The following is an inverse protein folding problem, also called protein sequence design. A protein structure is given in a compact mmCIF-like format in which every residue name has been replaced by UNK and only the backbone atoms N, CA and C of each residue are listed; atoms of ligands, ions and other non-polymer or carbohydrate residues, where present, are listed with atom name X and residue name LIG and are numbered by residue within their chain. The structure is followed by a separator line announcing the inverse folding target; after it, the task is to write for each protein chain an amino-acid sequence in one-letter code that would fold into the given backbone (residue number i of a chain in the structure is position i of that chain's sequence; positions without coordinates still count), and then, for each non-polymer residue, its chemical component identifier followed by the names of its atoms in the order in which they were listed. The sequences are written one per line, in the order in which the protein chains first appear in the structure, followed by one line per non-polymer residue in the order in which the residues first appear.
data_IF_107057425601
#
_entry.id   IF_107057425601
#
_cell.length_a   1.000
_cell.length_b   1.000
_cell.length_c   1.000
_cell.angle_alpha   90.00
_cell.angle_beta   90.00
_cell.angle_gamma   90.00
#
_symmetry.space_group_name_H-M   'P 1'
#
loop_
_entity.id
_entity.type
_entity.pdbx_description
1 polymer ?
#
# COMPACT_ATOMS: atom_id res chain seq x y z
N UNK A 1 -0.58 -9.10 6.08
CA UNK A 1 -1.06 -7.78 5.42
C UNK A 1 -0.13 -7.09 6.09
N UNK A 2 0.44 -6.31 5.67
CA UNK A 2 1.17 -5.02 5.54
C UNK A 2 1.35 -3.77 4.48
N UNK A 3 1.91 -2.67 5.32
CA UNK A 3 2.39 -1.15 4.12
C UNK A 3 3.34 -1.37 3.63
N UNK A 4 3.57 -1.06 2.30
CA UNK A 4 4.55 -1.16 1.82
C UNK A 4 5.84 -0.15 1.93
N UNK A 5 6.60 -0.05 1.60
CA UNK A 5 7.68 1.75 1.57
C UNK A 5 6.91 2.16 -0.01
N UNK A 6 6.45 2.05 -0.91
CA UNK A 6 5.56 2.40 -2.04
C UNK A 6 4.68 2.63 -1.84
N UNK A 7 3.84 3.00 -0.49
CA UNK A 7 2.60 3.41 -0.86
C UNK A 7 1.82 2.18 -1.19
N UNK A 8 1.40 1.12 -0.95
CA UNK A 8 0.92 -0.08 -1.53
C UNK A 8 0.56 -0.78 -0.09
N UNK A 9 -0.40 -2.17 -0.59
CA UNK A 9 -0.71 -2.53 0.66
C UNK A 9 -0.04 -4.10 0.06
N UNK A 10 0.32 -5.29 0.91
CA UNK A 10 1.05 -6.79 0.20
C UNK A 10 0.48 -7.49 1.27
N UNK A 11 0.29 -9.03 0.93
CA UNK A 11 0.47 -9.70 1.63
C UNK A 11 1.22 -10.44 2.23
N UNK A 12 1.98 -9.66 3.51
CA UNK A 12 3.09 -10.12 4.07
C UNK A 12 3.41 -11.91 4.20
N UNK A 13 2.90 -12.42 4.84
CA UNK A 13 2.50 -13.84 4.91
C UNK A 13 0.80 -14.72 4.10
N UNK A 14 1.00 -15.02 3.36
CA UNK A 14 0.04 -15.75 2.37
C UNK A 14 -0.36 -17.21 3.23
N UNK A 15 0.87 -17.94 3.99
CA UNK A 15 0.38 -18.99 4.61
C UNK A 15 -0.19 -18.68 5.95
N UNK A 16 -0.25 -17.81 7.03
CA UNK A 16 -1.51 -17.06 7.76
C UNK A 16 -2.89 -17.39 6.99
N UNK A 17 -3.32 -16.99 5.87
CA UNK A 17 -4.44 -17.38 5.24
C UNK A 17 -5.03 -19.08 4.70
N UNK A 18 -5.64 -19.37 5.07
CA UNK A 18 -6.89 -20.81 4.62
C UNK A 18 -6.90 -20.30 2.90
N UNK A 19 -6.15 -21.62 2.73
CA UNK A 19 -5.65 -22.12 1.03
C UNK A 19 -7.01 -21.48 0.21
N UNK A 20 -7.82 -21.93 0.55
CA UNK A 20 -9.38 -21.47 0.03
C UNK A 20 -9.46 -20.17 -0.23
N UNK A 21 -9.30 -18.96 1.19
CA UNK A 21 -9.56 -17.50 0.55
C UNK A 21 -8.14 -17.15 0.25
N UNK A 22 -6.56 -17.35 -0.40
CA UNK A 22 -5.67 -16.34 -1.38
C UNK A 22 -5.91 -15.83 -2.13
N UNK A 23 -7.09 -16.82 -2.58
CA UNK A 23 -7.01 -16.42 -4.04
C UNK A 23 -8.62 -14.83 -3.97
N UNK A 24 -8.92 -15.01 -3.45
CA UNK A 24 -10.04 -13.52 -3.02
C UNK A 24 -8.90 -12.48 -2.46
N UNK A 25 -8.29 -13.03 -1.12
CA UNK A 25 -7.30 -12.17 -0.35
C UNK A 25 -6.26 -11.41 -1.86
N UNK A 26 -5.69 -11.75 -2.58
CA UNK A 26 -5.05 -11.56 -3.75
C UNK A 26 -5.81 -10.59 -4.17
N UNK A 27 -7.00 -10.93 -4.78
CA UNK A 27 -7.71 -9.84 -5.70
C UNK A 27 -8.44 -8.59 -5.26
N UNK A 28 -8.25 -8.95 -4.13
CA UNK A 28 -8.78 -7.40 -2.55
C UNK A 28 -7.17 -6.52 -2.77
N UNK A 29 -5.97 -7.14 -2.86
CA UNK A 29 -5.16 -6.35 -2.73
C UNK A 29 -4.31 -5.77 -4.02
N UNK A 30 -4.80 -6.69 -4.77
CA UNK A 30 -4.98 -6.01 -6.44
C UNK A 30 -5.78 -4.45 -6.44
N UNK A 31 -7.24 -4.85 -6.20
CA UNK A 31 -8.00 -3.87 -6.16
C UNK A 31 -7.62 -2.32 -5.49
N UNK A 32 -7.32 -2.70 -4.27
CA UNK A 32 -7.21 -1.78 -3.47
C UNK A 32 -6.01 -1.06 -4.05
N UNK A 33 -4.56 -1.35 -4.30
CA UNK A 33 -3.44 -0.87 -4.63
C UNK A 33 -3.96 -0.18 -5.94
N UNK A 34 -5.02 -0.53 -6.80
CA UNK A 34 -5.62 0.08 -8.39
C UNK A 34 -6.27 1.41 -7.84
N UNK A 35 -6.96 0.96 -7.36
CA UNK A 35 -7.48 2.48 -6.22
C UNK A 35 -6.66 3.26 -5.52
N UNK A 36 -5.71 2.75 -5.35
CA UNK A 36 -4.28 3.88 -4.53
C UNK A 36 -3.82 4.45 -6.08
N UNK A 37 -3.15 3.81 -6.61
CA UNK A 37 -2.54 4.21 -8.01
C UNK A 37 -3.76 5.17 -8.92
N UNK A 38 -4.71 4.84 -8.70
CA UNK A 38 -5.75 5.79 -9.57
C UNK A 38 -6.20 7.45 -8.75
N UNK A 39 -5.91 7.25 -6.92
CA UNK A 39 -5.86 8.06 -6.19
C UNK A 39 -4.92 8.99 -6.40
N UNK A 40 -3.75 8.95 -6.48
CA UNK A 40 -2.16 9.48 -6.59
C UNK A 40 -2.46 10.01 -7.94
N UNK A 41 -2.91 9.48 -9.04
CA UNK A 41 -2.71 9.96 -10.66
C UNK A 41 -4.13 11.48 -10.69
N UNK A 42 -5.31 11.12 -9.55
CA UNK A 42 -6.07 11.80 -10.13
C UNK A 42 -5.89 13.25 -8.87
N UNK A 43 -5.08 13.24 -8.12
CA UNK A 43 -4.24 14.03 -6.85
C UNK A 43 -3.76 14.74 -7.75
N UNK A 44 -3.06 14.06 -8.89
CA UNK A 44 -1.80 14.89 -9.68
C UNK A 44 -2.54 15.38 -10.82
N UNK A 45 -3.49 15.23 -11.67
CA UNK A 45 -4.28 15.56 -12.61
C UNK A 45 -5.10 16.87 -11.70
N UNK A 46 -5.74 16.58 -10.76
CA UNK A 46 -6.72 18.01 -10.28
C UNK A 46 -5.52 18.59 -9.82
N UNK A 47 -4.41 19.06 -9.63
CA UNK A 47 -3.78 19.80 -9.58
C UNK A 47 -2.75 20.31 -10.37
N UNK A 48 -2.87 19.76 -11.57
CA UNK A 48 -2.44 20.30 -13.01
C UNK A 48 -1.27 19.69 -13.46
N UNK A 49 -1.25 18.59 -12.82
CA UNK A 49 0.57 18.36 -12.60
C UNK A 49 0.86 16.93 -12.46
N UNK A 50 0.44 16.11 -13.65
CA UNK A 50 0.44 14.95 -13.80
C UNK A 50 1.85 14.33 -13.37
N UNK A 51 2.59 15.08 -13.77
CA UNK A 51 4.20 14.49 -13.23
C UNK A 51 4.33 14.39 -11.93
N UNK A 52 4.07 14.64 -11.22
CA UNK A 52 3.45 14.64 -10.06
C UNK A 52 3.23 13.59 -8.74
N UNK A 53 2.77 12.48 -10.11
CA UNK A 53 1.89 11.11 -9.25
C UNK A 53 2.96 10.21 -8.30
N UNK A 54 4.07 10.20 -8.91
CA UNK A 54 5.06 9.46 -8.23
C UNK A 54 5.41 10.05 -6.72
N UNK A 55 5.99 11.69 -6.61
CA UNK A 55 6.35 12.04 -4.97
C UNK A 55 5.14 12.12 -4.83
N UNK A 56 3.93 12.42 -5.27
CA UNK A 56 2.15 12.28 -4.50
C UNK A 56 2.28 10.61 -3.45
N UNK A 57 2.69 9.85 -4.77
CA UNK A 57 2.48 8.48 -4.18
C UNK A 57 3.59 7.92 -3.10
N UNK A 58 4.90 8.46 -3.19
CA UNK A 58 6.03 8.41 -1.47
C UNK A 58 5.95 9.20 -0.62
N UNK A 59 4.93 10.26 -0.77
CA UNK A 59 4.14 11.19 0.25
C UNK A 59 3.80 10.57 1.11
N UNK A 60 2.17 9.92 0.22
CA UNK A 60 1.40 8.91 0.99
C UNK A 60 2.03 7.78 2.03
N UNK A 61 2.99 7.16 1.07
CA UNK A 61 3.38 5.90 1.36
C UNK A 61 4.28 6.14 2.86
N UNK A 62 4.91 7.43 3.08
CA UNK A 62 5.36 7.81 4.23
C UNK A 62 4.31 8.36 5.40
N UNK A 63 3.52 8.73 4.81
CA UNK A 63 2.06 8.85 5.81
C UNK A 63 1.43 7.54 6.26
N UNK A 64 1.42 6.94 5.55
CA UNK A 64 0.46 5.82 6.18
C UNK A 64 1.26 4.80 7.24
N UNK A 65 2.59 4.60 6.47
CA UNK A 65 3.91 3.97 7.30
C UNK A 65 3.94 4.64 8.55
N UNK A 66 3.65 6.16 8.96
CA UNK A 66 3.57 6.94 10.05
C UNK A 66 2.53 6.87 11.09
N UNK A 67 1.12 7.12 10.18
CA UNK A 67 -0.48 6.68 10.66
C UNK A 67 -0.52 5.11 11.13
N UNK A 68 0.54 4.36 10.86
CA UNK A 68 -0.07 2.87 10.95
C UNK A 68 -0.29 2.42 12.07
N UNK A 69 -1.34 1.99 12.63
CA UNK A 69 -1.93 1.36 14.16
C UNK A 69 -0.80 0.62 14.70
N UNK A 70 -0.61 0.27 15.79
CA UNK A 70 -0.26 -1.12 16.60
C UNK A 70 -0.66 -2.31 16.18
N UNK A 71 -0.01 -3.13 15.71
CA UNK A 71 -0.41 -4.29 15.21
C UNK A 71 0.04 -4.41 13.47
N UNK A 72 0.38 -3.27 13.01
CA UNK A 72 0.53 -3.31 11.46
C UNK A 72 1.88 -3.98 10.99
N UNK A 73 1.87 -4.53 10.24
CA UNK A 73 3.44 -4.76 9.50
C UNK A 73 3.32 -3.68 8.16
N UNK A 74 4.90 -2.81 8.57
CA UNK A 74 5.21 -2.08 7.62
C UNK A 74 6.25 -2.61 6.88
N UNK A 75 6.66 -1.98 5.79
CA UNK A 75 8.13 -2.45 5.05
C UNK A 75 8.82 -1.24 5.42
N UNK A 76 10.23 -1.65 5.97
CA UNK A 76 11.11 -0.62 6.41
C UNK A 76 12.36 -1.06 5.47
N UNK A 77 13.78 -0.01 5.47
CA UNK A 77 14.93 -0.50 4.51
C UNK A 77 15.05 -1.92 5.21
N UNK A 78 14.71 -2.26 6.25
CA UNK A 78 15.75 -4.17 6.83
C UNK A 78 14.45 -4.95 6.13
N UNK A 79 13.25 -4.80 5.36
CA UNK A 79 12.22 -5.64 5.61
C UNK A 79 11.01 -5.21 6.44
N UNK A 80 10.05 -6.20 6.81
CA UNK A 80 8.79 -5.89 7.32
C UNK A 80 9.28 -5.84 8.74
N UNK A 81 8.38 -4.71 9.34
CA UNK A 81 8.56 -4.02 11.23
C UNK A 81 7.05 -4.25 11.52
N UNK A 82 7.18 -4.74 12.68
CA UNK A 82 5.82 -4.31 13.38
C UNK A 82 5.53 -3.04 14.14
N UNK A 83 4.46 -2.45 13.61
CA UNK A 83 4.12 -0.93 14.22
C UNK A 83 3.85 -1.65 15.70
#
# INVERSE_FOLDING_TARGET
MGLTKDGFIAIKDANAVPLAQRGALTSLVKDENADRANLYKEIAQANGHPEWQAEIQSTFAGRWIDKAQAGWWVQGAGGWVKK
#
